data_IF_058612931681
#
_entry.id   IF_058612931681
#
_cell.length_a   1.000
_cell.length_b   1.000
_cell.length_c   1.000
_cell.angle_alpha   90.00
_cell.angle_beta   90.00
_cell.angle_gamma   90.00
#
_symmetry.space_group_name_H-M   'P 1'
#
loop_
_entity.id
_entity.type
_entity.pdbx_description
1 polymer ?
#
# COMPACT_ATOMS: atom_id res chain seq x y z
N UNK A 1 36.20 13.25 -16.99
CA UNK A 1 36.61 13.39 -15.13
C UNK A 1 35.17 14.08 -14.53
N UNK A 2 35.01 14.95 -14.91
CA UNK A 2 33.48 15.49 -14.45
C UNK A 2 32.40 14.63 -13.93
N UNK A 3 32.59 13.12 -14.46
CA UNK A 3 30.83 12.47 -14.46
C UNK A 3 30.80 11.88 -13.65
N UNK A 4 32.15 11.55 -13.23
CA UNK A 4 32.49 10.66 -12.15
C UNK A 4 32.29 11.12 -10.53
N UNK A 5 32.09 12.08 -10.52
CA UNK A 5 32.23 12.80 -9.11
C UNK A 5 30.61 13.32 -8.98
N UNK A 6 29.81 13.64 -10.47
CA UNK A 6 28.21 13.38 -10.06
C UNK A 6 27.96 12.04 -9.40
N UNK A 7 28.38 10.64 -10.29
CA UNK A 7 27.67 9.60 -9.53
C UNK A 7 27.82 9.49 -8.09
N UNK A 8 29.38 9.57 -7.40
CA UNK A 8 29.49 9.08 -6.25
C UNK A 8 29.03 10.04 -5.61
N UNK A 9 28.42 11.24 -5.52
CA UNK A 9 27.27 12.30 -4.77
C UNK A 9 25.75 11.57 -4.66
N UNK A 10 25.29 11.11 -5.56
CA UNK A 10 24.10 10.50 -6.26
C UNK A 10 23.86 9.30 -4.69
N UNK A 11 25.00 8.32 -4.63
CA UNK A 11 25.00 7.15 -3.63
C UNK A 11 24.85 7.45 -2.54
N UNK A 12 25.97 8.90 -1.95
CA UNK A 12 25.95 9.61 -0.64
C UNK A 12 24.46 9.87 -0.19
N UNK A 13 22.83 10.55 -0.78
CA UNK A 13 22.61 10.80 -0.42
C UNK A 13 21.14 9.88 0.65
N UNK A 14 21.86 8.54 -0.38
CA UNK A 14 20.77 7.14 0.87
C UNK A 14 21.20 7.46 2.28
N UNK A 15 22.97 7.04 2.13
CA UNK A 15 23.72 6.95 3.38
C UNK A 15 23.72 8.03 4.13
N UNK A 16 23.15 9.26 3.80
CA UNK A 16 22.64 10.23 4.70
C UNK A 16 21.46 10.23 5.35
N UNK A 17 20.43 9.63 4.48
CA UNK A 17 19.44 9.50 4.98
C UNK A 17 19.15 7.96 5.97
N UNK A 18 19.86 7.24 5.83
CA UNK A 18 20.25 6.10 6.90
C UNK A 18 21.07 6.51 7.98
N UNK A 19 21.53 7.27 8.19
CA UNK A 19 22.55 8.15 9.30
C UNK A 19 21.97 8.60 10.47
N UNK A 20 20.32 8.18 10.08
CA UNK A 20 19.53 9.01 11.11
C UNK A 20 20.17 9.01 12.27
N UNK A 21 20.53 9.65 13.55
CA UNK A 21 20.82 9.47 14.23
C UNK A 21 20.48 8.46 15.61
N UNK A 22 21.20 7.42 16.06
CA UNK A 22 20.77 6.59 16.76
C UNK A 22 19.52 6.86 17.75
N UNK A 23 18.22 5.88 18.05
CA UNK A 23 17.46 6.67 19.23
C UNK A 23 17.97 6.12 20.43
N UNK A 24 17.75 7.69 21.02
CA UNK A 24 18.42 7.39 22.64
C UNK A 24 17.23 7.29 23.63
N UNK A 25 16.49 7.20 23.22
CA UNK A 25 14.87 6.76 23.79
C UNK A 25 13.93 5.61 22.86
N UNK A 26 13.04 5.27 23.83
CA UNK A 26 12.36 4.44 23.53
C UNK A 26 11.40 5.09 22.58
N UNK A 27 10.30 6.18 23.20
CA UNK A 27 9.77 7.22 22.20
C UNK A 27 10.00 7.70 20.59
N UNK A 28 11.58 7.75 20.68
CA UNK A 28 12.11 8.16 19.51
C UNK A 28 12.60 6.75 18.40
N UNK A 29 12.67 5.37 18.97
CA UNK A 29 12.31 4.19 18.55
C UNK A 29 11.00 4.48 18.03
N UNK A 30 9.85 4.89 18.57
CA UNK A 30 8.35 4.31 18.32
C UNK A 30 8.07 5.45 17.04
N UNK A 31 8.37 6.80 17.58
CA UNK A 31 8.01 7.28 16.51
C UNK A 31 8.80 7.30 14.82
N UNK A 32 9.67 6.81 14.41
CA UNK A 32 10.46 6.60 13.88
C UNK A 32 9.74 5.16 13.07
N UNK A 33 9.32 4.60 13.64
CA UNK A 33 8.14 3.56 13.26
C UNK A 33 6.70 4.15 12.61
N UNK A 34 6.25 4.71 13.76
CA UNK A 34 4.75 5.57 13.75
C UNK A 34 5.22 6.23 12.02
N UNK A 35 6.41 7.09 11.73
CA UNK A 35 6.52 7.88 10.79
C UNK A 35 7.02 7.16 9.28
N UNK A 36 7.48 5.86 9.58
CA UNK A 36 7.86 4.83 8.60
C UNK A 36 6.59 4.23 7.65
N UNK A 37 5.72 3.71 9.08
CA UNK A 37 3.89 3.23 8.73
C UNK A 37 3.84 4.10 7.97
N UNK A 38 3.92 5.27 8.31
CA UNK A 38 2.71 6.52 7.38
C UNK A 38 3.36 6.83 6.16
N UNK A 39 4.50 6.18 6.02
CA UNK A 39 5.05 6.47 4.38
C UNK A 39 4.61 5.38 4.17
N UNK A 40 5.01 3.57 4.11
CA UNK A 40 4.14 2.65 3.90
C UNK A 40 2.45 2.65 3.49
N UNK A 41 2.08 2.77 4.19
CA UNK A 41 0.73 2.85 4.31
C UNK A 41 0.22 3.22 3.00
N UNK A 42 0.33 4.34 2.54
CA UNK A 42 -0.53 4.86 1.15
C UNK A 42 0.24 3.93 0.30
N UNK A 43 1.81 3.66 -0.06
CA UNK A 43 2.01 2.83 -1.02
C UNK A 43 0.84 1.40 -1.18
N UNK A 44 1.02 0.98 -0.17
CA UNK A 44 0.42 -0.79 0.41
C UNK A 44 -1.28 -0.46 0.05
N UNK A 45 -2.15 0.95 -0.16
CA UNK A 45 -3.35 1.10 -0.30
C UNK A 45 -3.29 1.11 -1.94
N UNK A 46 -2.28 2.26 -2.45
CA UNK A 46 -2.01 2.45 -4.19
C UNK A 46 -1.67 1.29 -4.65
N UNK A 47 -0.85 -0.20 -4.12
CA UNK A 47 -1.04 -1.25 -4.85
C UNK A 47 -2.23 -2.33 -4.79
N UNK A 48 -2.80 -2.28 -3.44
CA UNK A 48 -3.98 -2.94 -3.28
C UNK A 48 -5.01 -2.16 -4.43
N UNK A 49 -4.89 -1.18 -4.50
CA UNK A 49 -5.91 -0.36 -5.81
C UNK A 49 -5.71 -1.25 -6.69
N UNK A 50 -4.80 -1.04 -7.28
CA UNK A 50 -4.09 -1.51 -8.56
C UNK A 50 -4.03 -2.90 -8.93
N UNK A 51 -4.18 -3.49 -7.92
CA UNK A 51 -4.41 -5.07 -7.55
C UNK A 51 -6.10 -5.14 -7.67
N UNK A 52 -6.98 -4.76 -7.33
CA UNK A 52 -8.24 -4.84 -7.12
C UNK A 52 -8.90 -4.69 -9.08
N UNK A 53 -8.12 -3.51 -9.31
CA UNK A 53 -8.72 -3.16 -10.92
C UNK A 53 -8.13 -4.22 -11.70
N UNK A 54 -6.50 -4.86 -11.27
CA UNK A 54 -6.47 -6.04 -11.91
C UNK A 54 -7.54 -7.06 -11.62
N UNK A 55 -7.67 -7.36 -10.76
CA UNK A 55 -8.90 -8.79 -10.60
C UNK A 55 -9.86 -8.50 -11.14
N UNK A 56 -10.66 -7.08 -11.55
CA UNK A 56 -12.15 -6.92 -12.35
C UNK A 56 -11.40 -7.13 -13.24
N UNK A 57 -10.69 -6.40 -13.96
CA UNK A 57 -10.05 -6.95 -15.30
C UNK A 57 -9.75 -8.17 -15.97
N UNK A 58 -9.90 -9.28 -15.28
CA UNK A 58 -9.20 -10.80 -15.06
C UNK A 58 -10.49 -11.52 -15.00
N UNK A 59 -10.78 -11.03 -14.18
CA UNK A 59 -12.75 -11.35 -14.28
C UNK A 59 -13.70 -11.00 -15.55
N UNK A 60 -13.37 -9.70 -16.07
CA UNK A 60 -14.23 -9.40 -17.14
C UNK A 60 -13.80 -10.24 -18.55
N UNK A 61 -12.27 -10.47 -18.67
CA UNK A 61 -11.65 -11.17 -19.60
C UNK A 61 -12.04 -11.94 -19.33
N UNK A 62 -12.32 -13.18 -18.57
CA UNK A 62 -12.39 -14.39 -18.19
C UNK A 62 -13.91 -14.93 -18.54
N UNK A 63 -14.98 -13.91 -18.05
CA UNK A 63 -16.25 -13.47 -18.49
C UNK A 63 -16.24 -13.97 -19.82
N UNK A 64 -15.95 -13.04 -20.51
CA UNK A 64 -16.01 -12.68 -22.10
C UNK A 64 -15.31 -13.99 -23.25
N UNK A 65 -14.42 -14.66 -22.87
CA UNK A 65 -13.94 -15.57 -23.29
C UNK A 65 -14.68 -17.27 -23.41
N UNK A 66 -15.96 -17.33 -22.58
CA UNK A 66 -16.52 -18.67 -22.59
C UNK A 66 -16.27 -19.48 -21.62
N UNK A 67 -15.12 -18.99 -21.06
CA UNK A 67 -14.28 -20.03 -19.93
C UNK A 67 -14.63 -20.40 -18.38
N UNK A 68 -15.87 -19.33 -18.66
CA UNK A 68 -16.86 -19.81 -17.80
C UNK A 68 -17.90 -20.19 -17.84
N UNK A 69 -17.81 -21.57 -18.36
CA UNK A 69 -18.88 -22.57 -18.35
C UNK A 69 -18.75 -23.51 -17.55
N UNK A 70 -17.80 -24.00 -16.67
CA UNK A 70 -17.73 -24.67 -15.26
C UNK A 70 -18.55 -23.55 -14.57
N UNK A 71 -19.30 -24.62 -13.91
CA UNK A 71 -20.36 -23.71 -12.97
C UNK A 71 -19.35 -23.00 -11.09
N UNK A 72 -17.85 -24.22 -11.20
CA UNK A 72 -17.48 -23.76 -10.36
C UNK A 72 -16.53 -22.71 -10.46
N UNK A 73 -15.98 -22.10 -12.09
CA UNK A 73 -14.95 -21.00 -12.30
C UNK A 73 -15.74 -19.53 -12.07
N UNK A 74 -17.55 -19.36 -12.62
CA UNK A 74 -18.22 -18.57 -11.90
C UNK A 74 -17.81 -18.37 -10.51
N UNK A 75 -18.01 -18.85 -9.07
CA UNK A 75 -18.45 -19.07 -8.09
C UNK A 75 -16.95 -18.68 -7.23
N UNK A 76 -15.82 -19.23 -8.02
CA UNK A 76 -14.50 -18.42 -7.78
C UNK A 76 -14.57 -17.39 -8.06
N UNK A 77 -14.56 -16.43 -9.31
CA UNK A 77 -14.57 -15.90 -9.75
C UNK A 77 -15.26 -14.33 -8.61
N UNK A 78 -16.69 -14.67 -8.66
CA UNK A 78 -17.17 -13.85 -8.23
C UNK A 78 -16.99 -13.47 -6.13
N UNK A 79 -16.07 -14.68 -5.92
CA UNK A 79 -15.63 -14.97 -4.27
C UNK A 79 -14.39 -13.95 -4.73
N UNK A 80 -13.47 -13.52 -5.44
CA UNK A 80 -12.50 -12.78 -5.50
C UNK A 80 -13.04 -11.51 -5.59
N UNK A 81 -13.73 -11.05 -6.33
CA UNK A 81 -14.26 -10.02 -6.29
C UNK A 81 -14.55 -9.49 -4.73
N UNK A 82 -15.53 -10.16 -4.59
CA UNK A 82 -16.87 -9.80 -2.94
C UNK A 82 -15.24 -9.29 -1.69
N UNK A 83 -14.22 -10.80 -1.77
CA UNK A 83 -12.92 -10.52 -0.83
C UNK A 83 -12.49 -9.27 -1.15
N UNK A 84 -12.31 -8.92 -2.59
CA UNK A 84 -11.39 -7.60 -3.03
C UNK A 84 -12.17 -6.24 -2.51
N UNK A 85 -13.26 -5.95 -2.71
CA UNK A 85 -14.27 -5.12 -2.44
C UNK A 85 -14.40 -4.86 -0.73
N UNK A 86 -14.41 -6.53 0.16
CA UNK A 86 -14.43 -5.69 1.52
C UNK A 86 -12.83 -5.74 1.88
N UNK A 87 -11.73 -5.92 1.38
CA UNK A 87 -10.36 -5.57 1.62
C UNK A 87 -10.47 -4.34 1.38
N UNK A 88 -10.50 -3.60 0.16
CA UNK A 88 -10.80 -2.27 -0.06
C UNK A 88 -11.46 -1.13 0.98
N UNK A 89 -12.83 -2.08 1.24
CA UNK A 89 -13.75 -1.36 2.32
C UNK A 89 -13.22 -1.24 3.34
N UNK A 90 -12.68 -2.61 3.99
CA UNK A 90 -12.05 -2.12 5.76
C UNK A 90 -10.53 -1.45 5.88
N UNK A 91 -9.97 -1.46 4.68
CA UNK A 91 -8.79 -0.59 4.33
C UNK A 91 -8.96 0.94 4.64
N UNK A 92 -10.16 1.28 3.34
CA UNK A 92 -10.63 2.85 3.78
C UNK A 92 -11.52 3.26 4.71
N UNK A 93 -12.33 2.17 5.25
CA UNK A 93 -13.00 2.72 6.69
C UNK A 93 -12.35 2.92 8.26
N UNK A 94 -10.99 2.18 8.14
CA UNK A 94 -10.06 2.58 9.27
C UNK A 94 -9.62 3.80 9.18
N UNK A 95 -8.90 4.12 7.85
CA UNK A 95 -8.57 5.40 7.67
C UNK A 95 -9.55 6.67 7.63
N UNK A 96 -10.95 6.29 7.54
CA UNK A 96 -11.86 7.13 7.54
C UNK A 96 -12.45 7.61 8.93
N UNK A 97 -12.41 6.16 9.81
CA UNK A 97 -12.30 6.33 11.60
C UNK A 97 -11.73 7.09 11.32
N UNK A 98 -9.83 6.94 11.58
CA UNK A 98 -9.08 7.46 12.33
C UNK A 98 -9.16 8.74 11.85
N UNK A 99 -9.23 9.33 10.66
CA UNK A 99 -9.56 10.88 10.10
C UNK A 99 -10.73 11.76 11.07
N UNK A 100 -11.86 10.81 10.88
CA UNK A 100 -12.53 11.21 12.04
C UNK A 100 -12.53 11.26 13.62
N UNK A 101 -11.28 10.54 14.15
CA UNK A 101 -11.39 10.24 15.70
C UNK A 101 -10.19 11.63 15.69
N UNK A 102 -9.10 11.85 15.19
CA UNK A 102 -8.47 12.93 14.93
C UNK A 102 -9.28 14.06 14.82
N UNK A 103 -9.65 14.81 14.08
CA UNK A 103 -11.02 16.00 13.86
C UNK A 103 -11.71 16.15 15.36
N UNK A 104 -12.67 14.89 15.84
CA UNK A 104 -13.42 14.81 16.51
C UNK A 104 -12.91 15.38 18.09
N UNK A 105 -11.45 14.60 18.22
CA UNK A 105 -10.75 14.37 19.62
C UNK A 105 -9.66 15.25 19.70
N UNK A 106 -9.34 16.07 18.49
CA UNK A 106 -7.83 17.26 18.35
C UNK A 106 -6.38 16.10 18.27
N UNK A 107 -6.77 14.73 18.54
CA UNK A 107 -5.55 14.21 18.62
C UNK A 107 -4.99 13.76 16.91
#
# INVERSE_FOLDING_TARGET
MKILIKSLSLYFVPVLAFAVAAPTDFNSLVNIVVKLMGKVIPIIVALTLLGFFWGIAQFILNADKGKVQDKENKDLGKGTMFWGVIILFVMLSIWGIIGLLQTSFGV
#
